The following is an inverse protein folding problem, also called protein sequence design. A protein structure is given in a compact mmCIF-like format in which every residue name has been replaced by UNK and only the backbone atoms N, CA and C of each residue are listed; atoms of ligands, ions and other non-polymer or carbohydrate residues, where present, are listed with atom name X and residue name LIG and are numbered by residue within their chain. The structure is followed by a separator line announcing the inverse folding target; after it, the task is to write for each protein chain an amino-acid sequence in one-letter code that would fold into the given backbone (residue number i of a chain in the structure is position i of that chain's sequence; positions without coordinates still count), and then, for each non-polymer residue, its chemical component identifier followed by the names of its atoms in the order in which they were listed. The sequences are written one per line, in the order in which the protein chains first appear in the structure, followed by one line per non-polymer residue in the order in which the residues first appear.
data_IF_914109761680
#
_entry.id   IF_914109761680
#
_cell.length_a   1.000
_cell.length_b   1.000
_cell.length_c   1.000
_cell.angle_alpha   90.00
_cell.angle_beta   90.00
_cell.angle_gamma   90.00
#
_symmetry.space_group_name_H-M   'P 1'
#
loop_
_entity.id
_entity.type
_entity.pdbx_description
1 polymer ?
#
# COMPACT_ATOMS: atom_id res chain seq x y z
N UNK A 1 -8.28 16.73 9.66
CA UNK A 1 -8.22 15.21 9.72
C UNK A 1 -6.31 15.52 9.73
N UNK A 2 -6.03 14.75 9.96
CA UNK A 2 -4.59 14.76 10.22
C UNK A 2 -4.12 12.57 9.85
N UNK A 3 -3.18 12.88 9.06
CA UNK A 3 -2.99 11.43 8.45
C UNK A 3 -1.49 11.37 8.96
N UNK A 4 -1.15 10.35 9.39
CA UNK A 4 0.66 10.17 9.47
C UNK A 4 0.76 8.79 9.09
N UNK A 5 1.54 9.28 8.15
CA UNK A 5 2.14 8.31 6.95
C UNK A 5 3.01 7.17 7.47
N UNK A 6 3.49 6.17 7.31
CA UNK A 6 4.24 4.82 8.26
C UNK A 6 4.53 5.02 9.81
N UNK A 7 3.79 4.92 9.89
CA UNK A 7 2.87 5.26 11.54
C UNK A 7 3.70 3.55 12.03
N UNK A 8 3.64 2.45 11.34
CA UNK A 8 4.50 1.47 11.87
C UNK A 8 5.96 1.96 11.66
N UNK A 9 7.09 2.32 11.55
CA UNK A 9 8.31 2.64 11.44
C UNK A 9 8.15 3.59 12.98
N UNK A 10 7.54 4.39 13.12
CA UNK A 10 7.33 5.11 14.67
C UNK A 10 7.39 4.15 15.60
N UNK A 11 6.83 2.94 15.29
CA UNK A 11 6.12 2.14 16.56
C UNK A 11 7.30 1.28 16.83
N UNK A 12 8.10 0.75 15.64
CA UNK A 12 9.14 0.30 15.75
C UNK A 12 10.64 0.58 16.27
N UNK A 13 10.72 2.01 15.96
CA UNK A 13 12.00 2.56 16.49
C UNK A 13 11.43 3.27 18.13
N UNK A 14 10.11 3.69 18.68
CA UNK A 14 10.32 3.51 20.03
C UNK A 14 8.40 3.22 20.35
N UNK A 15 8.33 1.70 20.87
CA UNK A 15 7.10 0.73 21.84
C UNK A 15 6.29 1.72 22.38
N UNK A 16 6.32 3.12 22.93
CA UNK A 16 5.67 3.66 23.84
C UNK A 16 4.93 4.93 23.02
N UNK A 17 5.03 4.61 21.48
CA UNK A 17 4.71 5.58 20.73
C UNK A 17 2.99 5.58 20.50
N UNK A 18 2.43 3.87 20.81
CA UNK A 18 1.18 3.88 20.71
C UNK A 18 0.63 4.47 22.12
N UNK A 19 1.14 4.23 23.11
CA UNK A 19 0.65 4.94 24.60
C UNK A 19 0.64 6.47 24.52
N UNK A 20 1.75 7.03 24.11
CA UNK A 20 1.33 8.73 23.65
C UNK A 20 0.20 8.99 23.03
N UNK A 21 -0.17 8.03 21.74
CA UNK A 21 -1.15 8.38 20.46
C UNK A 21 -2.54 8.18 21.62
N UNK A 22 -2.68 7.02 22.74
CA UNK A 22 -3.56 7.23 22.93
C UNK A 22 -4.26 7.99 23.81
N UNK A 23 -3.44 8.82 24.67
CA UNK A 23 -3.73 10.31 25.38
C UNK A 23 -4.06 11.38 24.04
N UNK A 24 -3.30 11.28 22.95
CA UNK A 24 -3.69 12.45 22.14
C UNK A 24 -5.32 12.10 21.48
N UNK A 25 -5.14 10.74 21.51
CA UNK A 25 -7.19 10.55 21.15
C UNK A 25 -8.08 11.01 22.06
N UNK A 26 -7.69 9.98 23.32
CA UNK A 26 -8.56 10.54 25.01
C UNK A 26 -8.57 11.98 25.12
N UNK A 27 -7.84 12.94 24.92
CA UNK A 27 -7.14 13.94 25.69
C UNK A 27 -7.61 15.40 24.89
N UNK A 28 -6.69 14.92 23.41
CA UNK A 28 -6.65 16.53 22.30
C UNK A 28 -7.64 15.99 21.53
N UNK A 29 -8.26 15.06 20.97
CA UNK A 29 -9.20 14.52 19.88
C UNK A 29 -10.51 14.69 20.44
N UNK A 30 -10.75 14.00 21.78
CA UNK A 30 -12.06 13.69 21.93
C UNK A 30 -12.76 15.33 22.13
N UNK A 31 -14.00 14.89 21.82
CA UNK A 31 -14.96 15.77 21.54
C UNK A 31 -14.84 17.15 20.76
N UNK A 32 -13.49 17.12 19.95
CA UNK A 32 -13.64 17.66 18.33
C UNK A 32 -14.02 16.90 17.17
N UNK A 33 -14.32 17.44 16.04
CA UNK A 33 -14.40 16.56 14.54
C UNK A 33 -13.28 16.32 14.15
N UNK A 34 -12.05 16.44 14.81
CA UNK A 34 -10.40 15.47 13.82
C UNK A 34 -10.38 14.55 13.91
N UNK A 35 -10.48 13.91 12.78
CA UNK A 35 -9.89 12.83 12.51
C UNK A 35 -8.50 12.25 12.85
N UNK A 36 -8.72 11.18 13.43
CA UNK A 36 -7.05 11.07 13.21
C UNK A 36 -6.77 9.48 11.83
N UNK A 37 -5.90 9.26 11.18
CA UNK A 37 -5.60 8.36 10.25
C UNK A 37 -4.50 8.24 10.31
N UNK A 38 -4.06 6.48 10.68
CA UNK A 38 -2.75 5.90 10.87
C UNK A 38 -2.61 4.87 9.28
N UNK A 39 -1.32 4.89 8.83
CA UNK A 39 -1.32 4.07 7.83
C UNK A 39 0.45 3.73 7.92
N UNK A 40 0.07 2.60 7.33
CA UNK A 40 1.80 1.84 7.24
C UNK A 40 1.75 0.82 6.15
N UNK A 41 3.12 0.37 5.60
CA UNK A 41 3.03 -0.69 4.50
C UNK A 41 3.31 -1.81 5.14
N UNK A 42 3.44 -1.52 6.67
CA UNK A 42 3.79 -3.32 7.27
C UNK A 42 3.00 -3.60 7.67
N UNK A 43 2.28 -4.88 7.30
CA UNK A 43 0.59 -5.24 7.70
C UNK A 43 1.61 -6.38 9.20
N UNK A 44 2.50 -6.76 9.01
CA UNK A 44 3.10 -7.62 10.50
C UNK A 44 3.42 -6.72 11.12
N UNK A 45 4.09 -5.59 11.27
CA UNK A 45 4.50 -4.21 11.82
C UNK A 45 3.76 -3.72 12.82
N UNK A 46 1.77 -3.24 11.34
CA UNK A 46 0.74 -2.45 12.17
C UNK A 46 0.03 -3.43 13.09
N UNK A 47 -0.14 -5.16 12.87
CA UNK A 47 -0.60 -6.11 13.69
C UNK A 47 0.00 -6.04 14.97
N UNK A 48 0.90 -6.18 14.82
CA UNK A 48 2.01 -6.54 16.15
C UNK A 48 2.05 -5.07 17.00
N UNK A 49 2.20 -3.89 16.49
CA UNK A 49 2.51 -2.27 17.58
C UNK A 49 1.10 -2.09 17.93
N UNK A 50 -0.07 -2.28 16.79
CA UNK A 50 -0.92 -0.78 16.33
C UNK A 50 -2.07 -1.74 16.76
N UNK A 51 -2.49 -2.98 16.02
CA UNK A 51 -3.67 -3.45 15.93
C UNK A 51 -4.00 -4.54 16.65
N UNK A 52 -2.63 -5.08 17.40
CA UNK A 52 -3.05 -6.20 18.44
C UNK A 52 -3.75 -5.84 19.60
N UNK A 53 -4.62 -6.71 20.23
CA UNK A 53 -5.41 -6.61 21.19
C UNK A 53 -4.82 -6.27 22.46
N UNK A 54 -3.81 -5.95 22.87
CA UNK A 54 -2.87 -5.35 24.17
C UNK A 54 -1.95 -3.87 23.24
N UNK A 55 -2.40 -3.50 22.02
CA UNK A 55 -2.55 -2.37 21.75
C UNK A 55 -3.01 -1.29 22.42
N UNK A 56 -2.28 -0.44 22.98
CA UNK A 56 -3.19 1.17 23.77
C UNK A 56 -4.42 1.74 22.64
N UNK A 57 -3.88 1.46 20.95
CA UNK A 57 -4.94 1.93 20.29
C UNK A 57 -6.30 1.18 19.60
N UNK A 58 -6.06 0.08 20.37
CA UNK A 58 -6.96 -1.34 19.57
C UNK A 58 -8.29 -0.86 19.96
N UNK A 59 -8.82 -0.49 21.65
CA UNK A 59 -10.21 -0.23 21.75
C UNK A 59 -10.80 1.44 21.57
N UNK A 60 -9.81 2.20 20.78
CA UNK A 60 -9.87 3.88 20.42
C UNK A 60 -10.42 3.71 18.58
N UNK A 61 -9.83 2.50 17.66
CA UNK A 61 -10.14 2.64 16.62
C UNK A 61 -11.76 2.79 16.72
N UNK A 62 -11.64 3.58 15.19
CA UNK A 62 -13.29 3.77 14.83
C UNK A 62 -13.32 2.91 13.68
N UNK A 63 -12.34 2.72 12.80
CA UNK A 63 -12.34 1.94 11.55
C UNK A 63 -10.87 0.91 11.01
N UNK A 64 -10.87 0.53 10.30
CA UNK A 64 -9.62 -0.18 9.47
C UNK A 64 -9.62 -0.30 8.07
N UNK A 65 -8.64 -0.27 7.38
CA UNK A 65 -9.31 -0.42 6.10
C UNK A 65 -7.52 -1.25 5.33
N UNK A 66 -8.01 -1.95 4.67
CA UNK A 66 -6.86 -3.08 4.07
C UNK A 66 -6.87 -2.93 2.48
N UNK A 67 -5.75 -1.88 1.95
CA UNK A 67 -6.07 -1.60 0.46
C UNK A 67 -5.21 -2.75 0.17
N UNK A 68 -6.60 -3.13 -0.68
CA UNK A 68 -6.01 -4.24 -1.74
C UNK A 68 -5.54 -3.66 -3.09
N UNK A 69 -4.70 -4.46 -3.91
CA UNK A 69 -5.06 -3.96 -5.54
C UNK A 69 -6.28 -3.71 -5.82
N UNK A 70 -6.46 -3.07 -6.96
CA UNK A 70 -7.63 -2.92 -7.56
C UNK A 70 -8.17 -4.26 -8.27
N UNK A 71 -9.38 -4.10 -8.27
CA UNK A 71 -10.12 -5.96 -9.17
C UNK A 71 -9.81 -4.94 -10.52
N UNK A 72 -10.20 -6.49 -11.44
CA UNK A 72 -9.88 -5.99 -13.27
C UNK A 72 -11.21 -4.62 -13.26
N UNK A 73 -12.48 -4.79 -12.71
CA UNK A 73 -13.26 -4.13 -13.14
C UNK A 73 -13.09 -2.21 -12.74
N UNK A 74 -11.95 -2.40 -11.66
CA UNK A 74 -11.64 -1.06 -11.42
C UNK A 74 -10.14 -0.42 -12.26
N UNK A 75 -9.27 -1.50 -12.36
CA UNK A 75 -8.25 -1.30 -13.03
C UNK A 75 -8.64 -1.10 -14.76
N UNK A 76 -9.11 -1.78 -15.49
CA UNK A 76 -9.54 -1.44 -16.76
C UNK A 76 -9.82 -0.32 -17.47
N UNK A 77 -10.56 0.56 -15.95
CA UNK A 77 -10.59 2.24 -16.67
C UNK A 77 -9.05 3.17 -16.86
N UNK A 78 -7.70 2.06 -16.47
CA UNK A 78 -6.65 2.76 -17.16
C UNK A 78 -6.48 2.33 -18.76
N UNK A 79 -6.89 1.54 -19.12
CA UNK A 79 -7.18 1.24 -20.98
C UNK A 79 -8.70 1.13 -21.34
N UNK A 80 -9.35 2.55 -21.58
CA UNK A 80 -10.72 2.57 -21.41
C UNK A 80 -10.79 2.07 -23.54
N UNK A 81 -9.46 2.63 -24.03
CA UNK A 81 -9.46 2.89 -25.39
C UNK A 81 -9.25 1.13 -26.06
N UNK A 82 -8.68 0.29 -24.81
CA UNK A 82 -8.23 -1.19 -25.50
C UNK A 82 -9.73 -2.18 -25.89
N UNK A 83 -10.16 -3.24 -26.49
CA UNK A 83 -10.64 -4.20 -26.27
C UNK A 83 -10.69 -4.63 -25.20
N UNK A 84 -11.66 -5.72 -24.86
CA UNK A 84 -11.47 -6.49 -23.31
C UNK A 84 -11.22 -7.59 -23.50
N UNK A 85 -10.35 -7.96 -24.79
CA UNK A 85 -9.13 -9.23 -24.50
C UNK A 85 -7.76 -8.66 -24.33
N UNK A 86 -7.37 -7.59 -24.70
CA UNK A 86 -6.53 -6.89 -24.58
C UNK A 86 -6.18 -5.92 -23.04
N UNK A 87 -7.38 -5.84 -22.38
CA UNK A 87 -7.49 -5.46 -20.87
C UNK A 87 -7.37 -6.67 -19.91
N UNK A 88 -7.95 -7.66 -20.68
CA UNK A 88 -7.69 -9.03 -19.73
C UNK A 88 -6.38 -9.17 -19.76
N UNK A 89 -5.43 -9.25 -20.98
CA UNK A 89 -4.24 -9.69 -20.75
C UNK A 89 -2.86 -8.50 -20.09
N UNK A 90 -3.21 -7.40 -20.03
CA UNK A 90 -2.82 -6.21 -19.53
C UNK A 90 -2.98 -6.54 -17.86
N UNK A 91 -4.60 -7.14 -17.06
CA UNK A 91 -4.66 -7.35 -16.03
C UNK A 91 -4.17 -7.93 -15.94
N UNK A 92 -3.60 -9.31 -16.39
CA UNK A 92 -2.48 -10.80 -16.26
C UNK A 92 -1.46 -10.44 -16.00
N UNK A 93 -0.89 -9.53 -16.34
CA UNK A 93 0.37 -9.03 -16.77
C UNK A 93 0.87 -8.43 -15.51
N UNK A 94 0.25 -6.56 -15.24
CA UNK A 94 0.48 -5.80 -14.21
C UNK A 94 -0.54 -6.13 -12.89
N UNK A 95 -1.54 -6.82 -12.77
CA UNK A 95 -2.42 -7.39 -11.90
C UNK A 95 -3.18 -5.89 -11.43
N UNK A 96 -3.35 -5.64 -10.21
CA UNK A 96 -3.91 -4.85 -10.16
C UNK A 96 -3.17 -3.41 -9.41
N UNK A 97 -1.98 -3.12 -9.53
CA UNK A 97 -1.28 -2.03 -8.54
C UNK A 97 -1.25 -0.69 -9.90
N UNK A 98 -1.87 0.25 -9.16
CA UNK A 98 -1.56 0.86 -9.64
C UNK A 98 -0.51 1.96 -10.35
N UNK A 99 0.31 2.28 -9.52
CA UNK A 99 1.65 2.30 -10.20
C UNK A 99 2.14 1.51 -11.15
N UNK A 100 2.12 -0.01 -11.40
CA UNK A 100 2.46 -0.70 -12.91
C UNK A 100 1.68 -0.13 -13.70
N UNK A 101 0.10 -0.29 -13.52
CA UNK A 101 -0.97 0.38 -14.61
C UNK A 101 -0.80 1.35 -15.34
N UNK A 102 0.10 2.27 -14.51
CA UNK A 102 0.69 3.91 -14.95
C UNK A 102 2.21 3.76 -15.88
N UNK A 103 2.33 2.63 -15.58
CA UNK A 103 3.97 2.67 -16.79
C UNK A 103 3.76 2.14 -18.10
N UNK A 104 2.68 1.70 -18.54
CA UNK A 104 2.17 1.29 -19.93
C UNK A 104 1.68 2.55 -20.46
N UNK A 105 1.89 2.90 -21.61
CA UNK A 105 1.64 3.52 -22.79
C UNK A 105 0.32 3.19 -23.33
N UNK A 106 -1.00 4.10 -23.30
CA UNK A 106 -2.03 3.45 -24.25
C UNK A 106 -1.13 3.34 -25.58
N UNK A 107 -0.60 4.25 -26.21
CA UNK A 107 -0.38 4.48 -27.90
C UNK A 107 0.60 3.21 -28.38
N UNK A 108 0.91 2.23 -26.97
CA UNK A 108 2.20 0.79 -27.83
C UNK A 108 1.35 -0.26 -27.69
N UNK A 109 1.81 -1.30 -28.16
CA UNK A 109 1.23 -2.46 -28.49
C UNK A 109 1.45 -3.03 -27.12
N UNK A 110 0.70 -3.90 -26.16
CA UNK A 110 0.97 -5.05 -25.08
C UNK A 110 2.61 -5.14 -25.36
N UNK A 111 2.88 -6.36 -26.37
CA UNK A 111 4.18 -6.28 -26.66
C UNK A 111 5.35 -5.46 -26.14
N UNK A 112 4.89 -4.37 -26.70
CA UNK A 112 5.51 -3.48 -26.87
C UNK A 112 6.04 -2.46 -25.35
N UNK A 113 5.05 -2.59 -25.05
CA UNK A 113 5.00 -2.15 -23.19
C UNK A 113 5.79 -3.11 -22.33
N UNK A 114 5.56 -3.97 -23.16
CA UNK A 114 6.41 -5.11 -22.10
C UNK A 114 7.99 -5.58 -22.15
N UNK A 115 8.50 -5.09 -23.72
CA UNK A 115 9.87 -4.82 -24.32
C UNK A 115 10.88 -3.81 -22.99
N UNK A 116 9.72 -3.13 -23.72
CA UNK A 116 9.94 -1.33 -22.65
C UNK A 116 9.84 -1.24 -21.75
N UNK A 117 8.91 -1.33 -20.41
CA UNK A 117 8.65 -1.06 -19.53
C UNK A 117 8.88 -2.34 -18.51
N UNK A 118 8.88 -3.68 -18.65
CA UNK A 118 9.41 -5.02 -18.25
C UNK A 118 10.78 -5.60 -18.55
N UNK A 119 11.41 -5.68 -19.96
CA UNK A 119 12.58 -6.22 -19.86
C UNK A 119 13.41 -5.37 -20.50
N UNK A 120 13.31 -4.14 -20.04
CA UNK A 120 14.59 -3.32 -20.25
C UNK A 120 15.09 -2.84 -18.55
N UNK A 121 16.71 -2.95 -18.76
CA UNK A 121 17.06 -2.58 -18.12
C UNK A 121 17.45 -0.88 -16.92
N UNK A 122 16.81 -1.07 -15.96
CA UNK A 122 17.09 0.19 -15.26
C UNK A 122 15.62 1.18 -15.39
N UNK A 123 14.59 0.24 -16.23
CA UNK A 123 12.90 0.88 -16.08
C UNK A 123 12.72 0.07 -14.61
N UNK A 124 11.52 1.01 -14.43
CA UNK A 124 10.64 0.80 -13.06
C UNK A 124 10.43 -0.85 -12.59
N UNK A 125 9.38 -0.86 -13.64
CA UNK A 125 8.74 -2.57 -13.41
C UNK A 125 9.81 -4.12 -13.87
N UNK A 126 10.87 -3.44 -14.37
CA UNK A 126 12.32 -4.61 -14.16
C UNK A 126 12.59 -4.63 -12.71
N UNK A 127 13.15 -3.55 -12.13
CA UNK A 127 14.00 -3.54 -10.73
C UNK A 127 12.66 -4.19 -9.60
N UNK A 128 11.62 -3.98 -10.02
CA UNK A 128 10.59 -4.36 -9.14
C UNK A 128 10.40 -5.42 -7.88
N UNK A 129 10.82 -6.68 -9.18
CA UNK A 129 10.44 -8.13 -8.16
C UNK A 129 11.54 -8.20 -6.97
N UNK A 130 12.91 -7.52 -7.87
CA UNK A 130 14.44 -7.69 -6.84
C UNK A 130 13.89 -6.89 -5.56
N UNK A 131 13.09 -5.76 -5.93
CA UNK A 131 13.18 -4.32 -4.53
C UNK A 131 12.15 -5.15 -3.53
N UNK A 132 11.11 -5.88 -4.43
CA UNK A 132 10.04 -6.82 -3.04
C UNK A 132 10.63 -7.60 -2.46
N UNK A 133 11.67 -8.61 -3.10
CA UNK A 133 12.27 -9.56 -3.05
C UNK A 133 13.37 -8.89 -1.41
N UNK A 134 13.50 -8.16 -2.13
CA UNK A 134 14.54 -7.32 -0.58
C UNK A 134 13.68 -6.54 0.24
N UNK A 135 12.82 -6.42 0.34
CA UNK A 135 12.22 -5.86 1.54
C UNK A 135 11.24 -7.22 2.30
N UNK A 136 11.01 -8.02 1.55
CA UNK A 136 10.37 -9.74 2.14
C UNK A 136 11.86 -10.50 2.75
N UNK A 137 12.60 -10.34 2.15
CA UNK A 137 13.91 -10.62 3.26
C UNK A 137 14.93 -9.90 4.18
N UNK A 138 14.46 -8.39 4.11
CA UNK A 138 14.93 -7.55 5.26
C UNK A 138 14.11 -7.78 6.49
N UNK A 139 12.51 -7.90 6.38
CA UNK A 139 12.27 -8.56 7.52
C UNK A 139 12.98 -9.75 7.84
N UNK A 140 13.34 -9.98 9.45
CA UNK A 140 14.14 -11.04 9.87
C UNK A 140 13.14 -11.56 10.09
N UNK A 141 12.90 -13.12 9.51
CA UNK A 141 12.07 -14.35 9.61
C UNK A 141 12.47 -14.37 11.10
N UNK A 142 11.41 -14.07 11.93
CA UNK A 142 11.47 -14.71 13.43
C UNK A 142 11.65 -15.84 14.08
#
# INVERSE_FOLDING_TARGET
MVALDEFSYLVDEDDTIPSVFQTVVDDVLAGTDISLVLLGSSISMMEEGVLSYESPLYGRRTGQWELAPLSFADARAFFLDDDVETQIQLYSVLGGVPAYLEQFDPELSLLKNIEQSILSKGEFLYEEPEFLLRQELREPAK
#
